data_IF_807853505905
#
_entry.id   IF_807853505905
#
_cell.length_a   1.000
_cell.length_b   1.000
_cell.length_c   1.000
_cell.angle_alpha   90.00
_cell.angle_beta   90.00
_cell.angle_gamma   90.00
#
_symmetry.space_group_name_H-M   'P 1'
#
loop_
_entity.id
_entity.type
_entity.pdbx_description
1 polymer ?
#
# COMPACT_ATOMS: atom_id res chain seq x y z
N UNK A 1 -21.60 44.50 58.21
CA UNK A 1 -21.38 43.06 57.25
C UNK A 1 -21.45 43.21 55.76
N UNK A 2 -20.81 43.37 54.85
CA UNK A 2 -21.49 43.26 53.88
C UNK A 2 -21.36 42.21 52.89
N UNK A 3 -22.91 41.52 52.71
CA UNK A 3 -22.73 40.44 51.94
C UNK A 3 -22.26 40.61 50.44
N UNK A 4 -21.39 40.09 49.70
CA UNK A 4 -21.00 40.28 48.45
C UNK A 4 -22.12 39.22 47.87
N UNK A 5 -22.95 39.68 46.88
CA UNK A 5 -23.62 38.78 46.18
C UNK A 5 -23.39 38.58 44.70
N UNK A 6 -22.71 37.62 44.44
CA UNK A 6 -22.55 37.21 43.43
C UNK A 6 -22.56 37.24 42.37
N UNK A 7 -23.52 37.05 40.96
CA UNK A 7 -24.47 36.63 40.48
C UNK A 7 -23.89 35.02 39.64
N UNK A 8 -24.51 34.31 39.85
CA UNK A 8 -24.25 32.70 39.64
C UNK A 8 -23.36 33.04 37.87
N UNK A 9 -22.67 32.33 37.45
CA UNK A 9 -21.76 32.17 36.24
C UNK A 9 -22.95 31.87 34.78
N UNK A 10 -22.89 32.43 34.16
CA UNK A 10 -23.77 32.28 32.73
C UNK A 10 -23.50 30.58 32.53
N UNK A 11 -24.30 29.62 32.25
CA UNK A 11 -24.19 28.15 31.33
C UNK A 11 -23.24 27.82 30.53
N UNK A 12 -22.62 27.10 30.11
CA UNK A 12 -21.93 27.20 28.92
C UNK A 12 -22.61 27.06 27.84
N UNK A 13 -21.98 27.45 26.58
CA UNK A 13 -22.67 27.61 25.43
C UNK A 13 -23.18 25.94 24.88
N UNK A 14 -24.29 26.03 24.66
CA UNK A 14 -24.26 24.35 23.95
C UNK A 14 -23.45 24.27 22.50
N UNK A 15 -23.64 22.86 22.80
CA UNK A 15 -22.31 22.49 22.04
C UNK A 15 -23.03 22.05 20.61
N UNK A 16 -22.05 22.51 19.49
CA UNK A 16 -22.22 22.56 17.96
C UNK A 16 -22.03 21.34 17.51
N UNK A 17 -23.30 20.70 16.62
CA UNK A 17 -24.08 19.30 16.51
C UNK A 17 -23.10 19.46 15.09
N UNK A 18 -22.20 18.45 14.97
CA UNK A 18 -21.71 18.15 13.31
C UNK A 18 -22.48 17.28 12.45
N UNK A 19 -23.04 17.87 11.03
CA UNK A 19 -24.01 17.12 9.95
C UNK A 19 -23.64 15.50 9.96
N UNK A 20 -24.08 14.43 9.88
CA UNK A 20 -23.75 13.43 9.32
C UNK A 20 -23.16 13.25 8.23
N UNK A 21 -24.15 14.30 7.30
CA UNK A 21 -22.98 14.31 5.95
C UNK A 21 -21.68 14.65 5.96
N UNK A 22 -21.36 15.64 6.20
CA UNK A 22 -19.63 16.17 6.86
C UNK A 22 -19.32 15.50 7.31
N UNK A 23 -19.54 14.81 8.47
CA UNK A 23 -18.69 13.50 9.30
C UNK A 23 -18.50 12.09 8.28
N UNK A 24 -19.15 11.92 7.10
CA UNK A 24 -19.08 10.91 5.83
C UNK A 24 -18.18 11.15 5.17
N UNK A 25 -18.09 12.62 4.60
CA UNK A 25 -17.53 13.67 3.76
C UNK A 25 -16.18 13.61 3.82
N UNK A 26 -16.02 13.69 5.51
CA UNK A 26 -14.46 14.42 6.02
C UNK A 26 -14.00 12.48 6.17
N UNK A 27 -14.52 12.02 6.74
CA UNK A 27 -14.04 10.66 6.36
C UNK A 27 -13.62 9.86 4.85
N UNK A 28 -14.21 10.01 3.99
CA UNK A 28 -14.20 9.97 2.26
C UNK A 28 -13.06 10.91 2.18
N UNK A 29 -13.03 12.13 2.53
CA UNK A 29 -11.62 12.91 1.90
C UNK A 29 -10.27 12.30 2.63
N UNK A 30 -10.23 11.83 3.72
CA UNK A 30 -9.39 11.41 4.43
C UNK A 30 -8.81 10.02 4.27
N UNK A 31 -9.66 9.17 3.91
CA UNK A 31 -9.83 7.90 3.17
C UNK A 31 -8.75 8.13 1.73
N UNK A 32 -9.56 9.02 1.12
CA UNK A 32 -8.62 9.52 -0.40
C UNK A 32 -7.26 9.93 -0.47
N UNK A 33 -7.10 10.70 1.00
CA UNK A 33 -5.52 11.36 1.36
C UNK A 33 -4.66 9.98 1.86
N UNK A 34 -5.50 9.50 2.35
CA UNK A 34 -4.12 8.56 2.70
C UNK A 34 -4.16 7.60 2.15
N UNK A 35 -4.81 7.12 0.87
CA UNK A 35 -4.90 6.06 -0.10
C UNK A 35 -3.83 6.49 -0.96
N UNK A 36 -3.80 7.99 -1.40
CA UNK A 36 -2.46 8.81 -1.71
C UNK A 36 -1.48 8.78 -1.30
N UNK A 37 -1.23 9.14 -0.05
CA UNK A 37 -0.05 9.51 0.48
C UNK A 37 0.20 7.79 1.02
N UNK A 38 -0.21 6.24 0.62
CA UNK A 38 0.28 5.00 0.79
C UNK A 38 0.72 4.83 -0.70
N UNK A 39 0.05 5.09 -1.78
CA UNK A 39 0.91 4.67 -2.66
C UNK A 39 1.85 5.58 -3.02
N UNK A 40 2.05 6.85 -2.81
CA UNK A 40 3.11 7.82 -3.09
C UNK A 40 3.57 7.11 -2.51
N UNK A 41 4.31 6.72 -1.24
CA UNK A 41 5.19 5.85 0.23
C UNK A 41 5.39 4.31 -0.49
N UNK A 42 4.38 3.63 -1.06
CA UNK A 42 5.05 2.81 -2.01
C UNK A 42 5.85 2.64 -3.04
N UNK A 43 5.21 3.70 -3.61
CA UNK A 43 5.68 3.75 -5.20
C UNK A 43 7.40 4.30 -4.73
N UNK A 44 7.96 4.95 -3.75
CA UNK A 44 8.97 5.81 -3.25
C UNK A 44 9.97 4.47 -2.86
N UNK A 45 9.48 3.49 -2.20
CA UNK A 45 10.37 2.73 -1.67
C UNK A 45 10.53 1.37 -2.68
N UNK A 46 9.36 1.60 -3.63
CA UNK A 46 9.80 0.62 -4.90
C UNK A 46 11.32 1.04 -6.01
N UNK A 47 10.55 2.67 -5.79
CA UNK A 47 11.85 3.54 -6.97
C UNK A 47 13.20 3.37 -6.10
N UNK A 48 12.95 3.33 -4.84
CA UNK A 48 14.54 3.21 -3.60
C UNK A 48 15.40 1.86 -4.31
N UNK A 49 14.66 0.81 -3.93
CA UNK A 49 15.11 -0.58 -4.21
C UNK A 49 15.31 -0.94 -5.52
N UNK A 50 14.87 -0.21 -6.28
CA UNK A 50 15.12 -0.43 -8.19
C UNK A 50 16.17 0.43 -8.72
N UNK A 51 16.07 1.80 -7.83
CA UNK A 51 17.43 2.45 -8.17
C UNK A 51 18.42 2.20 -7.80
N UNK A 52 18.39 1.92 -6.07
CA UNK A 52 19.56 1.70 -5.14
C UNK A 52 19.91 -0.24 -5.72
N UNK A 53 21.26 0.13 -5.98
CA UNK A 53 21.74 -1.92 -6.10
C UNK A 53 21.29 -2.28 -4.88
N UNK A 54 20.79 -4.09 -5.00
CA UNK A 54 20.67 -4.51 -3.53
C UNK A 54 21.74 -4.33 -2.66
N UNK A 55 21.24 -4.11 -2.03
CA UNK A 55 22.51 -4.78 -0.88
C UNK A 55 22.80 -5.58 -0.82
N UNK A 56 24.81 -5.42 -0.64
CA UNK A 56 25.72 -6.96 -0.47
C UNK A 56 25.28 -7.55 0.82
N UNK A 57 24.84 -8.60 0.41
CA UNK A 57 24.38 -9.99 1.50
C UNK A 57 25.64 -9.98 2.56
N UNK A 58 25.07 -9.60 3.44
CA UNK A 58 26.44 -10.66 4.73
C UNK A 58 26.94 -11.59 4.24
N UNK A 59 28.43 -11.50 3.68
CA UNK A 59 29.21 -12.86 3.24
C UNK A 59 29.46 -13.42 4.86
N UNK A 60 28.61 -14.30 5.25
CA UNK A 60 28.56 -15.13 6.21
C UNK A 60 30.04 -16.67 5.65
N UNK A 61 30.69 -15.85 6.08
CA UNK A 61 32.13 -17.21 4.87
C UNK A 61 32.21 -18.56 5.92
N UNK A 62 32.15 -19.40 4.88
CA UNK A 62 32.54 -20.67 5.46
C UNK A 62 32.32 -21.69 3.97
N UNK A 63 32.50 -21.14 3.00
CA UNK A 63 32.97 -21.86 1.61
C UNK A 63 34.57 -21.85 0.88
N UNK A 64 34.88 -22.78 0.39
CA UNK A 64 35.89 -22.68 -0.12
C UNK A 64 35.99 -22.07 -1.60
N UNK A 65 36.94 -21.45 -1.89
CA UNK A 65 37.26 -20.14 -3.05
C UNK A 65 37.15 -21.03 -3.98
N UNK A 66 35.75 -21.13 -5.23
CA UNK A 66 35.61 -21.44 -6.25
C UNK A 66 35.58 -20.06 -7.26
N UNK A 67 36.78 -20.51 -8.43
CA UNK A 67 36.71 -19.31 -8.97
C UNK A 67 35.27 -18.86 -9.60
N UNK A 68 35.03 -17.68 -9.88
CA UNK A 68 33.57 -17.14 -10.27
C UNK A 68 33.18 -17.70 -11.31
N UNK A 69 31.41 -17.79 -11.82
CA UNK A 69 30.98 -17.91 -12.83
C UNK A 69 31.29 -16.66 -14.23
N UNK A 70 31.42 -17.18 -15.33
CA UNK A 70 31.53 -16.47 -16.08
C UNK A 70 30.53 -15.11 -16.16
N UNK A 71 30.54 -14.11 -16.52
CA UNK A 71 29.33 -13.36 -16.04
C UNK A 71 28.43 -13.77 -17.35
N UNK A 72 27.42 -13.43 -16.84
CA UNK A 72 26.10 -13.32 -18.15
C UNK A 72 26.53 -12.41 -19.22
N UNK A 73 25.97 -13.07 -20.63
CA UNK A 73 26.19 -12.11 -21.87
C UNK A 73 25.04 -11.51 -21.67
N UNK A 74 25.13 -10.45 -21.69
CA UNK A 74 23.89 -9.31 -21.66
C UNK A 74 23.22 -9.50 -23.33
N UNK A 75 22.30 -10.28 -22.92
CA UNK A 75 21.29 -10.24 -24.09
C UNK A 75 20.49 -9.64 -24.23
N UNK A 76 20.55 -8.51 -25.44
CA UNK A 76 19.82 -7.65 -25.93
C UNK A 76 18.33 -7.83 -25.43
N UNK A 77 18.21 -6.60 -25.00
CA UNK A 77 16.38 -6.50 -24.58
C UNK A 77 15.64 -6.90 -25.83
N UNK A 78 14.61 -7.35 -25.79
CA UNK A 78 13.87 -7.37 -26.59
C UNK A 78 12.82 -6.14 -26.54
N UNK A 79 12.98 -4.98 -27.94
CA UNK A 79 12.42 -3.90 -28.47
C UNK A 79 10.58 -3.84 -27.77
N UNK A 80 10.24 -2.79 -27.39
CA UNK A 80 8.93 -3.35 -26.96
C UNK A 80 7.74 -3.06 -28.21
N UNK A 81 7.36 -4.31 -28.66
CA UNK A 81 6.67 -4.87 -29.63
C UNK A 81 5.34 -4.61 -29.10
N UNK A 82 4.48 -3.56 -29.97
CA UNK A 82 3.03 -3.18 -30.09
C UNK A 82 2.14 -3.99 -30.60
N UNK A 83 1.55 -5.24 -29.89
CA UNK A 83 0.70 -6.12 -30.14
C UNK A 83 -0.31 -6.13 -29.19
N UNK A 84 -1.64 -6.22 -29.87
CA UNK A 84 -2.82 -6.18 -29.17
C UNK A 84 -2.75 -7.19 -28.25
N UNK A 85 -3.75 -7.21 -27.10
CA UNK A 85 -4.39 -7.56 -26.09
C UNK A 85 -4.23 -9.41 -26.73
N UNK A 86 -3.97 -9.72 -25.43
CA UNK A 86 -4.71 -11.89 -24.76
C UNK A 86 -3.95 -11.47 -23.47
N UNK A 87 -4.53 -11.33 -22.13
CA UNK A 87 -3.72 -12.24 -21.06
C UNK A 87 -3.87 -13.34 -21.13
N UNK A 88 -3.07 -14.24 -20.80
CA UNK A 88 -3.45 -15.64 -20.14
C UNK A 88 -4.19 -15.40 -19.28
N UNK A 89 -5.69 -15.67 -19.18
CA UNK A 89 -6.21 -15.65 -17.77
C UNK A 89 -6.12 -16.98 -16.85
N UNK A 90 -5.59 -16.41 -16.07
CA UNK A 90 -5.13 -17.52 -14.74
C UNK A 90 -6.19 -17.79 -14.01
N UNK A 91 -7.26 -18.31 -14.84
CA UNK A 91 -8.99 -18.85 -14.09
C UNK A 91 -8.12 -20.28 -13.86
N UNK A 92 -8.28 -21.18 -12.82
CA UNK A 92 -7.91 -22.56 -12.08
C UNK A 92 -9.05 -23.00 -13.01
N UNK A 93 -8.84 -24.13 -13.82
CA UNK A 93 -10.01 -24.79 -14.08
C UNK A 93 -10.70 -25.74 -12.76
N UNK A 94 -11.93 -25.54 -12.10
CA UNK A 94 -12.11 -26.44 -11.42
C UNK A 94 -12.17 -27.67 -11.78
N UNK A 95 -11.72 -28.99 -10.68
CA UNK A 95 -11.96 -30.51 -10.98
C UNK A 95 -12.91 -31.18 -11.38
N UNK A 96 -13.27 -31.92 -12.37
CA UNK A 96 -14.55 -32.78 -12.27
C UNK A 96 -15.16 -33.00 -11.21
N UNK A 97 -16.67 -33.02 -11.00
CA UNK A 97 -17.69 -33.30 -10.60
C UNK A 97 -17.82 -34.85 -10.23
N UNK A 98 -17.96 -35.64 -9.26
CA UNK A 98 -17.87 -36.95 -8.91
C UNK A 98 -19.68 -36.68 -9.59
N UNK A 99 -19.29 -38.70 -10.15
CA UNK A 99 -20.70 -39.20 -10.59
C UNK A 99 -22.21 -39.09 -9.70
N UNK A 100 -23.29 -37.95 -9.75
CA UNK A 100 -24.27 -38.05 -9.30
C UNK A 100 -24.64 -38.91 -8.36
N UNK A 101 -25.56 -39.42 -7.36
CA UNK A 101 -26.39 -40.41 -7.09
C UNK A 101 -27.51 -41.18 -8.01
N UNK A 102 -27.72 -42.31 -8.20
CA UNK A 102 -28.85 -42.77 -8.96
C UNK A 102 -30.27 -42.68 -8.15
#
# INVERSE_FOLDING_TARGET
>A
MTSTNTPPAAPPPPARRHSTGVVVGAGLAGLALGAAAAFAVTGLVFTVRVQLPPPPYPQFSSTPSYPPPPPPVSSVAPAPSVGPSSAPSLIPVPPPLPPGPR
#
